data_IF_065409813006
#
_entry.id   IF_065409813006
#
_cell.length_a   1.000
_cell.length_b   1.000
_cell.length_c   1.000
_cell.angle_alpha   90.00
_cell.angle_beta   90.00
_cell.angle_gamma   90.00
#
_symmetry.space_group_name_H-M   'P 1'
#
loop_
_entity.id
_entity.type
_entity.pdbx_description
1 polymer ?
#
# COMPACT_ATOMS: atom_id res chain seq x y z
N UNK A 1 9.69 0.61 -8.44
CA UNK A 1 9.95 0.05 -8.65
C UNK A 1 11.54 0.32 -9.37
N UNK A 2 12.65 0.33 -9.40
CA UNK A 2 13.87 0.11 -10.12
C UNK A 2 13.20 -0.42 -11.65
N UNK A 3 13.75 0.54 -12.30
CA UNK A 3 13.56 -0.25 -13.90
C UNK A 3 13.53 -1.49 -14.25
N UNK A 4 15.51 -1.46 -13.84
CA UNK A 4 15.54 -3.09 -14.34
C UNK A 4 14.62 -3.95 -13.34
N UNK A 5 14.28 -4.10 -12.37
CA UNK A 5 13.76 -5.34 -12.00
C UNK A 5 12.40 -5.30 -12.38
N UNK A 6 11.82 -4.25 -13.24
CA UNK A 6 10.62 -4.35 -13.88
C UNK A 6 10.23 -5.39 -15.04
N UNK A 7 9.35 -5.88 -15.85
CA UNK A 7 9.27 -6.42 -16.87
C UNK A 7 9.03 -5.70 -17.99
N UNK A 8 8.26 -4.10 -17.96
CA UNK A 8 8.74 -3.49 -19.03
C UNK A 8 9.70 -2.27 -19.13
N UNK A 9 10.67 -2.53 -18.57
CA UNK A 9 11.85 -1.49 -18.19
C UNK A 9 11.47 -0.32 -17.77
N UNK A 10 10.53 0.10 -17.14
CA UNK A 10 9.57 1.45 -16.26
C UNK A 10 9.62 1.74 -15.58
N UNK A 11 9.66 2.29 -14.60
CA UNK A 11 9.39 2.37 -13.38
C UNK A 11 7.58 3.01 -12.86
N UNK A 12 6.70 2.90 -14.23
CA UNK A 12 6.03 4.18 -14.29
C UNK A 12 4.48 2.83 -14.20
N UNK A 13 4.85 1.54 -14.54
CA UNK A 13 4.02 0.42 -14.60
C UNK A 13 4.48 -0.40 -15.98
N UNK A 14 3.53 -1.16 -16.30
CA UNK A 14 3.82 -2.53 -17.17
C UNK A 14 3.17 -1.91 -18.29
N UNK A 15 3.17 -2.28 -19.50
CA UNK A 15 2.73 -1.65 -21.00
C UNK A 15 1.10 -2.13 -20.78
N UNK A 16 0.42 -3.32 -20.11
CA UNK A 16 -0.42 -3.62 -19.66
C UNK A 16 -0.79 -3.08 -18.21
N UNK A 17 -1.91 -2.35 -18.00
CA UNK A 17 -1.93 -1.43 -16.55
C UNK A 17 -2.30 -2.94 -15.57
N UNK A 18 -3.02 -4.01 -16.02
CA UNK A 18 -3.71 -4.77 -15.21
C UNK A 18 -2.67 -6.19 -15.16
N UNK A 19 -1.87 -5.75 -14.73
CA UNK A 19 -0.15 -6.42 -14.91
C UNK A 19 0.87 -6.58 -13.75
N UNK A 20 1.24 -7.32 -13.40
CA UNK A 20 2.31 -6.79 -12.20
C UNK A 20 3.82 -6.82 -12.92
N UNK A 21 4.22 -5.75 -12.68
CA UNK A 21 5.64 -4.77 -13.13
C UNK A 21 6.73 -5.43 -12.72
N UNK A 22 6.85 -5.75 -11.28
CA UNK A 22 8.21 -6.19 -10.50
C UNK A 22 8.22 -7.74 -10.86
N UNK A 23 9.20 -7.99 -11.40
CA UNK A 23 9.74 -9.34 -11.47
C UNK A 23 9.93 -10.18 -10.04
N UNK A 24 8.89 -11.83 -9.83
CA UNK A 24 9.41 -11.85 -8.80
C UNK A 24 10.84 -12.22 -8.28
N UNK A 25 11.94 -12.55 -9.16
CA UNK A 25 13.66 -12.86 -9.27
C UNK A 25 14.07 -11.81 -8.74
N UNK A 26 13.20 -10.33 -8.48
CA UNK A 26 13.83 -9.28 -7.96
C UNK A 26 13.00 -8.77 -6.68
N UNK A 27 12.53 -9.59 -5.66
CA UNK A 27 11.82 -9.63 -5.07
C UNK A 27 12.70 -9.35 -3.50
N UNK A 28 13.85 -10.06 -3.15
CA UNK A 28 14.67 -9.95 -2.23
C UNK A 28 15.43 -8.52 -2.48
N UNK A 29 15.82 -8.75 -3.71
CA UNK A 29 16.66 -7.41 -4.06
C UNK A 29 15.60 -5.94 -4.14
N UNK A 30 14.60 -6.05 -4.45
CA UNK A 30 13.71 -4.57 -3.92
C UNK A 30 13.27 -4.81 -2.63
N UNK A 31 13.54 -5.61 -1.31
CA UNK A 31 13.32 -5.68 -0.10
C UNK A 31 13.81 -5.42 0.48
N UNK A 32 15.28 -5.44 -0.08
CA UNK A 32 16.31 -4.89 0.62
C UNK A 32 16.72 -3.22 0.17
N UNK A 33 16.28 -2.98 -0.65
CA UNK A 33 16.19 -1.73 -1.62
C UNK A 33 15.63 -1.06 -0.26
N UNK A 34 14.10 -1.35 -0.19
CA UNK A 34 13.00 -0.46 0.62
C UNK A 34 14.13 -0.22 2.09
N UNK A 35 14.19 -1.83 2.45
CA UNK A 35 15.04 -1.83 3.78
C UNK A 35 16.17 -0.49 4.16
N UNK A 36 17.21 -0.97 3.43
CA UNK A 36 18.12 0.12 3.07
C UNK A 36 17.85 1.36 3.19
N UNK A 37 17.06 1.86 2.28
CA UNK A 37 16.79 3.34 2.44
C UNK A 37 16.13 3.51 3.82
N UNK A 38 15.66 2.73 4.40
CA UNK A 38 14.83 3.23 6.42
C UNK A 38 16.27 3.24 6.94
N UNK A 39 16.85 2.28 7.01
CA UNK A 39 18.57 2.01 7.73
C UNK A 39 19.21 3.94 7.13
N UNK A 40 19.26 4.03 5.95
CA UNK A 40 20.13 5.17 5.41
C UNK A 40 19.08 5.99 6.45
N UNK A 41 18.18 6.58 6.04
CA UNK A 41 17.67 7.37 6.74
C UNK A 41 18.29 7.64 8.69
N UNK A 42 17.78 6.20 9.27
CA UNK A 42 17.84 6.25 10.77
C UNK A 42 19.66 6.49 10.63
N UNK A 43 20.41 5.88 10.21
CA UNK A 43 21.90 6.19 10.51
C UNK A 43 22.31 7.39 10.06
N UNK A 44 22.06 8.14 8.94
CA UNK A 44 22.45 9.44 8.73
C UNK A 44 21.69 10.27 9.03
N UNK A 45 20.27 10.77 9.63
CA UNK A 45 19.43 11.43 10.27
C UNK A 45 19.16 11.69 11.46
N UNK A 46 19.00 10.14 11.78
CA UNK A 46 18.68 10.06 13.32
C UNK A 46 16.98 9.64 12.92
N UNK A 47 16.26 9.50 11.76
CA UNK A 47 14.89 9.34 11.42
C UNK A 47 14.63 7.70 11.52
N UNK A 48 13.93 7.55 12.17
CA UNK A 48 13.49 6.28 12.13
C UNK A 48 12.00 6.27 11.83
N UNK A 49 11.89 5.75 10.51
CA UNK A 49 10.54 5.68 10.50
C UNK A 49 9.32 4.39 11.67
N UNK A 50 8.20 4.83 11.69
CA UNK A 50 7.33 3.76 12.32
C UNK A 50 6.44 2.48 11.68
N UNK A 51 6.38 3.30 10.23
CA UNK A 51 6.10 2.25 9.03
C UNK A 51 6.64 2.17 7.77
N UNK A 52 6.88 0.91 7.07
CA UNK A 52 7.42 0.88 5.79
C UNK A 52 6.06 0.38 5.12
N UNK A 53 6.06 0.92 4.14
CA UNK A 53 4.79 1.05 3.22
C UNK A 53 5.10 0.14 1.33
N UNK A 54 5.52 -1.02 1.25
CA UNK A 54 5.82 -1.41 -0.29
C UNK A 54 4.85 -0.95 -1.28
N UNK A 55 3.65 -0.92 -1.15
CA UNK A 55 2.60 -0.70 -2.54
C UNK A 55 2.18 0.54 -2.08
N UNK A 56 1.70 0.84 -3.37
CA UNK A 56 0.88 2.13 -3.19
C UNK A 56 -0.19 1.89 -4.33
N UNK A 57 -1.61 2.12 -4.16
CA UNK A 57 -3.00 1.58 -5.15
C UNK A 57 -2.88 0.17 -5.79
N UNK A 58 -2.01 -0.60 -4.99
CA UNK A 58 -1.13 -1.68 -6.52
C UNK A 58 -2.48 -2.83 -7.17
N UNK A 59 -3.64 -2.90 -6.56
CA UNK A 59 -4.86 -3.57 -7.47
C UNK A 59 -5.63 -2.36 -8.62
N UNK A 60 -4.92 -0.93 -8.70
CA UNK A 60 -5.53 -0.25 -9.86
C UNK A 60 -4.47 -0.48 -11.44
N UNK A 61 -5.41 0.40 -12.64
CA UNK A 61 -4.59 -0.44 -14.10
C UNK A 61 -4.61 0.64 -14.64
N UNK A 62 -3.82 1.79 -13.93
CA UNK A 62 -3.55 3.03 -14.49
C UNK A 62 -1.87 2.94 -14.23
N UNK A 63 -1.15 2.01 -13.78
CA UNK A 63 0.06 1.87 -13.40
C UNK A 63 0.41 1.41 -14.97
N UNK A 64 1.04 2.09 -15.85
CA UNK A 64 1.08 1.65 -17.09
C UNK A 64 2.58 2.68 -17.73
N UNK A 65 3.51 1.97 -18.47
CA UNK A 65 4.86 2.22 -19.05
C UNK A 65 4.91 3.54 -19.62
N UNK A 66 3.44 3.91 -20.38
CA UNK A 66 3.65 5.86 -20.43
C UNK A 66 3.03 6.70 -19.86
N UNK A 67 2.82 6.27 -18.71
CA UNK A 67 2.60 6.80 -16.78
C UNK A 67 2.95 7.55 -16.59
N UNK A 68 2.66 9.49 -16.22
CA UNK A 68 3.37 10.35 -15.84
C UNK A 68 3.89 10.17 -14.18
N UNK A 69 3.51 8.73 -14.11
CA UNK A 69 4.00 9.08 -12.23
C UNK A 69 4.60 7.40 -11.88
N UNK A 70 4.94 7.40 -10.94
CA UNK A 70 5.81 5.82 -10.75
C UNK A 70 4.77 5.58 -10.11
N UNK A 71 4.97 4.19 -10.17
CA UNK A 71 3.95 3.11 -9.64
C UNK A 71 3.82 1.70 -10.38
N UNK A 72 3.62 0.84 -9.09
CA UNK A 72 3.68 -0.64 -9.68
C UNK A 72 2.29 -1.32 -9.12
N UNK A 73 1.54 -1.98 -10.59
CA UNK A 73 0.44 -2.77 -9.83
C UNK A 73 0.95 -4.19 -9.28
N UNK A 74 0.13 -4.50 -8.35
CA UNK A 74 0.56 -5.80 -7.76
C UNK A 74 -0.57 -6.98 -7.12
N UNK A 75 -0.55 -7.90 -8.19
CA UNK A 75 -1.75 -8.66 -7.50
C UNK A 75 -2.02 -8.95 -6.11
N UNK A 76 -3.57 -9.20 -5.68
CA UNK A 76 -2.95 -9.84 -4.16
C UNK A 76 -2.44 -11.06 -4.06
N UNK A 77 -1.97 -12.22 -4.68
CA UNK A 77 -0.84 -13.30 -4.63
C UNK A 77 0.63 -12.55 -4.80
N UNK A 78 0.90 -11.61 -5.73
CA UNK A 78 1.87 -11.17 -5.48
C UNK A 78 2.36 -10.20 -4.65
N UNK A 79 1.48 -9.36 -3.48
CA UNK A 79 1.74 -8.72 -2.81
C UNK A 79 1.92 -9.26 -1.84
N UNK A 80 1.52 -10.65 -1.66
CA UNK A 80 1.16 -11.75 -0.70
C UNK A 80 2.40 -12.56 -0.55
N UNK A 81 3.20 -13.15 -2.18
CA UNK A 81 4.32 -13.25 -2.02
C UNK A 81 6.00 -12.37 -1.61
N UNK A 82 5.22 -10.86 -2.17
CA UNK A 82 6.51 -10.02 -1.35
C UNK A 82 6.39 -9.63 -0.16
N UNK A 83 5.37 -9.68 0.51
CA UNK A 83 5.33 -9.74 2.07
C UNK A 83 6.34 -10.94 2.93
N UNK A 84 5.94 -11.86 2.32
CA UNK A 84 6.80 -13.31 3.00
C UNK A 84 8.41 -13.06 2.62
N UNK A 85 8.94 -12.35 2.06
CA UNK A 85 10.56 -11.34 1.64
C UNK A 85 10.67 -10.66 2.32
N UNK A 86 9.72 -9.72 2.24
CA UNK A 86 9.94 -8.45 2.96
C UNK A 86 10.22 -8.64 4.44
N UNK A 87 9.22 -8.87 4.84
CA UNK A 87 9.25 -9.24 6.67
C UNK A 87 9.92 -9.98 7.08
N UNK A 88 10.40 -10.86 6.70
CA UNK A 88 12.17 -11.33 7.36
C UNK A 88 13.32 -10.50 6.92
N UNK A 89 13.68 -9.75 6.12
CA UNK A 89 14.04 -8.82 5.82
C UNK A 89 14.62 -7.61 6.57
N UNK A 90 13.24 -7.41 6.67
CA UNK A 90 12.71 -5.66 8.01
C UNK A 90 13.21 -6.19 9.19
N UNK A 91 12.70 -7.61 9.70
CA UNK A 91 13.33 -8.05 11.30
C UNK A 91 14.40 -7.74 11.23
N UNK A 92 15.30 -8.73 10.43
CA UNK A 92 16.72 -8.91 10.54
C UNK A 92 17.80 -7.72 10.22
N UNK A 93 16.81 -6.68 10.21
CA UNK A 93 17.75 -5.15 10.01
C UNK A 93 17.93 -4.29 11.09
N UNK A 94 16.99 -4.89 12.42
CA UNK A 94 17.33 -4.20 13.88
C UNK A 94 15.91 -2.56 13.63
N UNK A 95 15.59 -2.45 12.51
CA UNK A 95 14.87 -1.52 12.97
C UNK A 95 13.66 -1.41 13.56
N UNK A 96 12.70 -0.82 14.17
CA UNK A 96 11.49 -0.79 15.16
C UNK A 96 10.07 -0.31 14.20
N UNK A 97 10.53 -0.69 12.85
CA UNK A 97 9.71 -0.33 11.72
C UNK A 97 8.95 -1.19 11.32
N UNK A 98 7.52 -1.60 11.39
CA UNK A 98 6.55 -2.22 10.80
C UNK A 98 6.58 -2.01 9.25
N UNK A 99 5.79 -3.31 8.60
CA UNK A 99 4.85 -3.19 7.36
C UNK A 99 3.99 -2.53 7.59
N UNK A 100 3.22 -1.55 6.91
CA UNK A 100 1.80 -1.15 6.53
C UNK A 100 1.48 -1.91 5.17
N UNK A 101 0.37 -2.28 5.25
CA UNK A 101 -0.34 -2.62 3.83
C UNK A 101 -1.69 -2.15 3.75
N UNK A 102 -2.29 -2.50 2.82
CA UNK A 102 -2.11 -2.08 1.60
C UNK A 102 -2.41 -1.14 0.05
N UNK A 103 -2.83 0.55 1.26
CA UNK A 103 -2.99 0.72 0.55
C UNK A 103 -3.64 1.16 -0.81
N UNK A 104 -4.86 0.74 -0.64
CA UNK A 104 -5.49 0.53 -2.29
C UNK A 104 -6.56 1.95 -2.17
N UNK A 105 -6.59 1.84 -3.11
CA UNK A 105 -6.71 3.30 -4.07
C UNK A 105 -8.62 3.20 -3.65
N UNK A 106 -9.12 2.34 -3.77
CA UNK A 106 -10.65 1.61 -3.63
C UNK A 106 -11.09 0.55 -2.66
N UNK A 107 -11.70 1.60 -1.46
CA UNK A 107 -12.44 0.70 -0.14
C UNK A 107 -13.09 -0.96 -0.61
N UNK A 108 -13.38 -1.05 -1.95
CA UNK A 108 -13.62 -2.22 -1.91
C UNK A 108 -12.69 -3.28 -2.18
N UNK A 109 -11.23 -2.62 -2.57
CA UNK A 109 -10.63 -3.46 -3.25
C UNK A 109 -9.52 -3.86 -1.54
N UNK A 110 -9.55 -2.64 -0.95
CA UNK A 110 -8.87 -2.74 0.70
C UNK A 110 -9.45 -3.77 1.45
N UNK A 111 -10.71 -3.87 1.10
CA UNK A 111 -11.67 -5.24 1.55
C UNK A 111 -11.22 -6.27 1.20
N UNK A 112 -11.28 -6.30 0.02
CA UNK A 112 -11.22 -8.02 -0.89
C UNK A 112 -9.39 -8.37 -0.50
N UNK A 113 -8.35 -6.81 -0.48
CA UNK A 113 -6.94 -7.62 -0.33
C UNK A 113 -7.04 -7.99 1.15
N UNK A 114 -7.77 -7.40 2.08
CA UNK A 114 -7.72 -7.96 3.41
C UNK A 114 -7.78 -9.35 3.43
N UNK A 115 -9.25 -9.53 3.16
CA UNK A 115 -9.57 -10.98 2.70
C UNK A 115 -8.78 -11.95 2.41
N UNK A 116 -8.16 -11.76 1.38
CA UNK A 116 -7.10 -12.42 0.60
C UNK A 116 -5.45 -12.69 1.53
N UNK A 117 -5.09 -11.63 2.40
CA UNK A 117 -4.04 -11.87 3.33
C UNK A 117 -4.34 -12.46 4.70
N UNK A 118 -5.53 -12.53 5.33
CA UNK A 118 -6.68 -13.61 5.79
C UNK A 118 -6.41 -14.38 5.70
N UNK A 119 -6.93 -15.15 4.62
CA UNK A 119 -7.19 -16.26 3.91
C UNK A 119 -5.69 -16.91 3.87
N UNK A 120 -4.76 -16.12 3.47
CA UNK A 120 -3.05 -16.76 3.11
C UNK A 120 -2.57 -16.66 4.10
N UNK A 121 -2.67 -16.35 5.63
CA UNK A 121 -2.63 -16.50 7.48
C UNK A 121 -1.17 -15.23 7.02
N UNK A 122 -1.31 -14.22 6.39
CA UNK A 122 -0.05 -13.27 6.18
C UNK A 122 -0.66 -12.23 7.17
N UNK A 123 -1.72 -11.91 7.62
CA UNK A 123 -1.70 -10.66 8.72
C UNK A 123 -0.81 -10.46 9.16
N UNK A 124 -0.22 -11.25 9.90
CA UNK A 124 0.80 -11.19 10.92
C UNK A 124 2.70 -10.66 10.48
N UNK A 125 2.42 -10.30 8.95
CA UNK A 125 3.84 -9.73 8.79
C UNK A 125 3.73 -8.47 9.10
N UNK A 126 2.13 -7.78 9.60
CA UNK A 126 2.25 -6.19 8.75
C UNK A 126 1.81 -6.01 9.88
N UNK A 127 2.12 -4.78 10.85
CA UNK A 127 1.77 -3.95 12.15
C UNK A 127 0.78 -3.11 11.94
N UNK A 128 0.40 -2.43 10.34
CA UNK A 128 -0.81 -1.74 10.14
C UNK A 128 -1.54 -1.72 9.06
N UNK A 129 -3.06 -1.39 9.39
CA UNK A 129 -3.30 -1.63 7.62
C UNK A 129 -3.99 0.26 7.48
N UNK A 130 -3.60 0.15 6.17
CA UNK A 130 -3.61 1.50 5.27
C UNK A 130 -4.35 1.10 3.95
N UNK A 131 -5.24 2.36 4.19
CA UNK A 131 -6.17 2.14 2.71
C UNK A 131 -6.81 3.64 2.49
N UNK A 132 -6.52 3.86 0.55
CA UNK A 132 -6.92 5.52 0.69
C UNK A 132 -8.52 5.31 0.50
N UNK A 133 -9.12 6.07 0.57
CA UNK A 133 -10.94 6.70 0.41
C UNK A 133 -11.34 7.61 -0.75
N UNK A 134 -10.49 7.37 -1.76
CA UNK A 134 -10.71 7.83 -2.82
C UNK A 134 -12.01 7.67 -3.56
N UNK A 135 -12.77 6.56 -3.73
CA UNK A 135 -13.63 5.30 -3.86
C UNK A 135 -13.72 4.32 -2.88
N UNK A 136 -15.13 4.28 -2.79
CA UNK A 136 -15.79 3.96 -2.03
C UNK A 136 -17.14 4.14 -1.08
N UNK A 137 -18.38 3.96 -0.36
CA UNK A 137 -18.92 4.10 0.85
C UNK A 137 -19.10 3.79 1.61
N UNK A 138 -19.77 4.05 2.97
CA UNK A 138 -19.85 3.78 4.26
C UNK A 138 -20.09 2.58 4.23
N UNK A 139 -20.41 1.52 3.93
CA UNK A 139 -20.85 0.36 4.26
C UNK A 139 -19.51 -0.05 4.29
N UNK A 140 -18.51 -0.37 2.95
CA UNK A 140 -17.32 -0.62 2.81
C UNK A 140 -16.10 0.29 3.87
N UNK A 141 -16.17 1.09 4.32
CA UNK A 141 -15.46 1.76 5.45
C UNK A 141 -15.49 0.84 6.75
N UNK A 142 -17.11 0.56 6.57
CA UNK A 142 -17.41 -0.07 8.19
C UNK A 142 -17.04 -1.21 8.33
N UNK A 143 -16.94 -1.85 7.31
CA UNK A 143 -15.95 -3.39 7.21
C UNK A 143 -14.96 -3.70 7.14
N UNK A 144 -14.31 -2.06 6.85
CA UNK A 144 -12.30 -2.33 7.02
C UNK A 144 -12.30 -2.20 8.43
N UNK A 145 -12.97 -1.34 8.66
CA UNK A 145 -12.77 -0.97 10.32
C UNK A 145 -13.08 -2.67 11.32
N UNK A 146 -14.42 -2.92 10.76
CA UNK A 146 -14.21 -4.23 11.63
C UNK A 146 -12.95 -5.29 11.19
N UNK A 147 -12.63 -5.73 10.40
CA UNK A 147 -11.76 -6.28 9.81
C UNK A 147 -10.49 -5.65 10.81
N UNK A 148 -10.12 -4.86 11.05
CA UNK A 148 -8.95 -3.95 11.71
C UNK A 148 -8.82 -4.30 12.90
N UNK A 149 -10.33 -3.74 13.69
CA UNK A 149 -11.20 -4.47 14.81
C UNK A 149 -10.73 -6.06 15.35
N UNK A 150 -11.56 -6.76 14.34
CA UNK A 150 -11.36 -8.30 14.66
C UNK A 150 -9.71 -9.14 14.84
N UNK A 151 -9.06 -7.73 13.41
CA UNK A 151 -7.38 -8.44 14.09
C UNK A 151 -6.40 -8.06 14.87
N UNK A 152 -6.74 -6.77 15.34
CA UNK A 152 -6.04 -5.95 16.27
C UNK A 152 -4.82 -5.01 15.44
N UNK A 153 -5.21 -4.84 14.12
CA UNK A 153 -4.27 -3.80 13.04
C UNK A 153 -5.17 -2.75 13.36
N UNK A 154 -3.84 -2.01 13.49
CA UNK A 154 -3.99 -0.25 13.36
C UNK A 154 -4.25 0.05 11.56
N UNK A 155 -5.67 0.59 12.26
CA UNK A 155 -6.37 1.21 10.49
C UNK A 155 -5.92 2.83 10.23
N UNK A 156 -5.48 2.83 9.12
CA UNK A 156 -5.01 4.56 8.39
C UNK A 156 -5.76 4.56 7.20
N UNK A 157 -6.45 5.99 7.23
CA UNK A 157 -6.77 6.31 5.85
C UNK A 157 -5.67 7.15 5.72
N UNK A 158 -4.16 6.34 4.79
CA UNK A 158 -2.88 6.91 4.37
C UNK A 158 -3.32 8.58 3.04
N UNK A 159 -4.66 8.30 2.64
CA UNK A 159 -4.15 8.81 1.39
C UNK A 159 -5.90 9.32 0.65
N UNK A 160 -6.34 10.76 0.68
CA UNK A 160 -7.57 11.03 0.04
C UNK A 160 -7.38 12.58 -0.80
N UNK A 161 -8.31 12.46 -1.54
CA UNK A 161 -8.18 14.03 -1.74
C UNK A 161 -10.01 14.42 -2.59
N UNK A 162 -10.47 15.66 -3.10
CA UNK A 162 -11.76 16.06 -3.83
C UNK A 162 -10.80 16.48 -5.40
N UNK A 163 -11.61 15.82 -6.30
CA UNK A 163 -11.66 15.97 -7.83
C UNK A 163 -12.13 17.63 -7.97
N UNK A 164 -12.48 17.88 -7.01
CA UNK A 164 -12.72 19.45 -7.22
C UNK A 164 -12.09 20.51 -7.04
N UNK A 165 -12.53 21.86 -7.18
CA UNK A 165 -11.87 23.26 -7.21
C UNK A 165 -12.62 24.04 -6.04
N UNK A 166 -11.90 25.38 -5.69
CA UNK A 166 -12.95 26.00 -4.66
C UNK A 166 -13.46 25.33 -3.75
N UNK A 167 -14.65 25.79 -3.46
CA UNK A 167 -15.87 25.76 -1.93
C UNK A 167 -16.34 24.04 -2.22
N UNK A 168 -16.60 23.87 -3.60
CA UNK A 168 -17.33 22.46 -3.76
C UNK A 168 -16.45 21.85 -3.72
N UNK A 169 -14.85 21.52 -4.13
CA UNK A 169 -14.04 20.38 -3.61
C UNK A 169 -13.60 20.78 -1.94
N UNK A 170 -13.66 21.71 -1.12
CA UNK A 170 -13.39 21.84 0.23
C UNK A 170 -14.47 21.39 0.63
N UNK A 171 -16.20 21.39 0.33
CA UNK A 171 -17.28 20.52 0.97
C UNK A 171 -16.71 19.18 0.73
N UNK A 172 -16.52 18.75 -0.54
CA UNK A 172 -16.71 17.47 -1.05
C UNK A 172 -15.34 16.54 -0.12
N UNK A 173 -14.43 17.59 0.37
CA UNK A 173 -13.04 16.80 0.87
C UNK A 173 -13.69 16.82 2.51
N UNK A 174 -14.05 17.99 2.50
CA UNK A 174 -14.66 17.79 4.30
C UNK A 174 -15.59 16.51 4.70
N UNK A 175 -16.83 16.20 3.39
CA UNK A 175 -17.77 15.15 3.72
C UNK A 175 -16.87 13.87 3.59
N UNK A 176 -15.55 13.55 2.97
CA UNK A 176 -14.40 12.26 3.08
C UNK A 176 -13.90 12.36 4.29
N UNK A 177 -13.28 13.01 4.77
CA UNK A 177 -12.99 13.07 6.13
C UNK A 177 -13.71 13.16 7.52
N UNK A 178 -15.16 13.47 7.36
CA UNK A 178 -16.38 13.20 8.49
C UNK A 178 -16.55 11.87 8.05
N UNK A 179 -16.69 10.87 6.73
CA UNK A 179 -17.16 9.66 6.35
C UNK A 179 -16.03 9.23 7.12
N UNK A 180 -14.56 9.18 6.92
CA UNK A 180 -13.61 8.69 6.95
C UNK A 180 -13.56 8.79 8.66
N UNK A 181 -13.40 9.46 9.65
CA UNK A 181 -13.82 9.63 10.85
C UNK A 181 -15.13 8.98 11.45
N UNK A 182 -16.04 8.70 10.88
CA UNK A 182 -17.43 8.21 11.21
C UNK A 182 -17.29 6.64 11.16
N UNK A 183 -17.15 6.17 10.17
CA UNK A 183 -16.72 4.95 9.56
C UNK A 183 -15.75 3.97 9.35
N UNK A 184 -14.55 4.77 8.90
CA UNK A 184 -13.46 4.12 8.89
C UNK A 184 -12.60 4.02 10.65
#
# INVERSE_FOLDING_TARGET
CPYYMTYSGCCAGNSDGWKDNLKPEYYEEFAHYLVDVCKHYKDEYGIEFRTLEPFNEPLTNYWSRNGGQEGCHFDISSQIAFLKVLSPILKESGLNTVISASDESVLSDSYNTFEGYRSAGVLNLIGQWNTHSYYGNNKDRSKIRTLSQESGLRLWMSETGSGGSGISGNLEMAKRLMNDVNYL
#
